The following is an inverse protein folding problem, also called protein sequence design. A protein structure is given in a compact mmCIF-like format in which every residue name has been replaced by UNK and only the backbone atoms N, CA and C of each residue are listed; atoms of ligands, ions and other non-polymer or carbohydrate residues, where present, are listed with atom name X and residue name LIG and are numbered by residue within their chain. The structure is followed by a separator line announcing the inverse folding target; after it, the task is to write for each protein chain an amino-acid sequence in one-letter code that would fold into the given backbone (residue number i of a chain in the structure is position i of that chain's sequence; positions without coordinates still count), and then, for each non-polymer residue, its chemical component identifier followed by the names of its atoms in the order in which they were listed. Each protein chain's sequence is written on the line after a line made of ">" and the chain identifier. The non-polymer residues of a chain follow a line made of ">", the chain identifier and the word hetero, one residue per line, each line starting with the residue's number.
data_IF_605684621963
#
_entry.id   IF_605684621963
#
_cell.length_a   1.000
_cell.length_b   1.000
_cell.length_c   1.000
_cell.angle_alpha   90.00
_cell.angle_beta   90.00
_cell.angle_gamma   90.00
#
_symmetry.space_group_name_H-M   'P 1'
#
loop_
_entity.id
_entity.type
_entity.pdbx_description
1 polymer ?
#
# COMPACT_ATOMS: atom_id res chain seq x y z
N UNK A 1 -14.84 -19.08 4.28
CA UNK A 1 -14.86 -18.63 5.27
C UNK A 1 -15.61 -17.22 6.29
N UNK A 2 -16.04 -16.19 5.55
CA UNK A 2 -16.40 -14.52 5.44
C UNK A 2 -17.60 -14.38 6.27
N UNK A 3 -18.43 -15.72 6.68
CA UNK A 3 -19.75 -15.64 7.07
C UNK A 3 -19.65 -15.14 8.65
N UNK A 4 -18.49 -14.77 9.45
CA UNK A 4 -18.21 -14.07 10.35
C UNK A 4 -18.32 -12.55 10.37
N UNK A 5 -17.98 -11.89 9.02
CA UNK A 5 -18.71 -10.46 9.18
C UNK A 5 -19.92 -10.65 8.98
N UNK A 6 -20.67 -9.26 9.38
CA UNK A 6 -21.97 -9.16 9.29
C UNK A 6 -22.39 -8.58 8.30
N UNK A 7 -22.10 -7.03 7.78
CA UNK A 7 -22.08 -6.48 7.12
C UNK A 7 -21.69 -7.01 5.77
N UNK A 8 -22.58 -7.16 4.73
CA UNK A 8 -22.28 -7.60 3.20
C UNK A 8 -21.13 -6.87 2.70
N UNK A 9 -21.50 -5.21 2.76
CA UNK A 9 -20.06 -4.51 2.16
C UNK A 9 -18.74 -4.78 2.56
N UNK A 10 -18.10 -4.96 3.91
CA UNK A 10 -17.74 -5.43 4.42
C UNK A 10 -16.45 -6.75 4.31
N UNK A 11 -17.66 -7.73 3.78
CA UNK A 11 -17.89 -9.20 3.47
C UNK A 11 -17.20 -9.07 1.72
N UNK A 12 -17.46 -8.02 1.29
CA UNK A 12 -17.34 -7.75 -0.30
C UNK A 12 -15.76 -7.44 0.14
N UNK A 13 -15.46 -6.08 0.37
CA UNK A 13 -14.38 -5.49 0.75
C UNK A 13 -13.25 -6.77 1.08
N UNK A 14 -13.54 -7.60 2.05
CA UNK A 14 -12.47 -8.25 2.54
C UNK A 14 -12.18 -9.51 1.70
N UNK A 15 -13.11 -9.91 0.90
CA UNK A 15 -13.05 -10.57 -0.14
C UNK A 15 -12.45 -10.28 -1.20
N UNK A 16 -12.05 -8.74 -1.68
CA UNK A 16 -11.41 -8.02 -2.35
C UNK A 16 -9.77 -8.24 -1.86
N UNK A 17 -9.45 -7.53 -0.70
CA UNK A 17 -8.69 -7.39 0.32
C UNK A 17 -7.82 -8.94 0.09
N UNK A 18 -8.41 -10.50 0.83
CA UNK A 18 -7.92 -11.15 0.61
C UNK A 18 -7.28 -12.05 -0.95
N UNK A 19 -8.17 -11.38 -1.99
CA UNK A 19 -7.86 -12.29 -3.28
C UNK A 19 -6.80 -11.30 -3.81
N UNK A 20 -6.63 -9.96 -3.88
CA UNK A 20 -5.06 -9.17 -4.12
C UNK A 20 -4.49 -9.67 -3.03
N UNK A 21 -4.65 -9.74 -2.06
CA UNK A 21 -3.21 -10.16 -1.26
C UNK A 21 -2.27 -11.67 -1.57
N UNK A 22 -3.60 -12.17 -1.93
CA UNK A 22 -3.16 -13.95 -2.48
C UNK A 22 -2.10 -13.57 -3.89
N UNK A 23 -2.70 -12.84 -4.95
CA UNK A 23 -2.26 -12.45 -6.35
C UNK A 23 -1.02 -11.93 -5.91
N UNK A 24 -0.38 -10.88 -5.41
CA UNK A 24 0.37 -10.12 -4.73
C UNK A 24 1.68 -11.38 -4.53
N UNK A 25 1.15 -11.63 -3.54
CA UNK A 25 1.34 -12.24 -2.91
C UNK A 25 2.01 -13.61 -4.02
N UNK A 26 1.85 -14.22 -4.81
CA UNK A 26 1.92 -15.16 -5.97
C UNK A 26 2.92 -14.37 -7.00
N UNK A 27 2.83 -13.34 -7.51
CA UNK A 27 3.51 -12.38 -8.16
C UNK A 27 4.99 -12.33 -7.10
N UNK A 28 5.12 -12.13 -5.93
CA UNK A 28 6.20 -11.76 -5.36
C UNK A 28 6.29 -13.15 -5.50
N UNK A 29 6.01 -14.40 -4.99
CA UNK A 29 6.85 -15.30 -4.76
C UNK A 29 7.20 -15.55 -6.39
N UNK A 30 7.04 -15.74 -7.30
CA UNK A 30 7.34 -16.34 -8.25
C UNK A 30 8.75 -14.81 -8.97
N UNK A 31 8.32 -14.13 -8.56
CA UNK A 31 9.95 -13.01 -9.33
C UNK A 31 10.67 -13.29 -8.20
N UNK A 32 10.77 -13.73 -6.89
CA UNK A 32 11.43 -13.78 -5.64
C UNK A 32 12.34 -15.26 -5.77
N UNK A 33 11.30 -16.56 -6.36
CA UNK A 33 12.13 -17.68 -6.67
C UNK A 33 13.31 -17.43 -8.02
N UNK A 34 12.45 -16.40 -9.14
CA UNK A 34 13.54 -16.71 -10.16
C UNK A 34 14.87 -15.70 -9.51
N UNK A 35 14.89 -15.18 -8.83
CA UNK A 35 15.93 -14.82 -8.59
C UNK A 35 16.92 -15.11 -7.65
N UNK A 36 16.02 -16.42 -6.63
CA UNK A 36 16.88 -17.44 -6.02
C UNK A 36 17.67 -18.37 -7.15
N UNK A 37 16.59 -18.63 -8.33
CA UNK A 37 17.38 -19.36 -9.30
C UNK A 37 18.62 -19.13 -9.39
N UNK A 38 18.52 -17.91 -10.53
CA UNK A 38 19.45 -16.99 -10.66
C UNK A 38 20.49 -16.93 -9.85
N UNK A 39 20.87 -17.19 -8.58
CA UNK A 39 21.85 -16.65 -7.25
C UNK A 39 22.48 -18.51 -7.07
N UNK A 40 21.65 -19.22 -7.96
CA UNK A 40 22.35 -20.72 -7.67
C UNK A 40 22.96 -21.24 -8.81
N UNK A 41 22.14 -20.94 -9.79
CA UNK A 41 23.06 -21.41 -11.35
C UNK A 41 23.53 -20.36 -12.02
N UNK A 42 24.19 -19.19 -11.44
CA UNK A 42 24.98 -18.11 -12.35
C UNK A 42 24.31 -17.39 -13.35
N UNK A 43 23.67 -18.52 -13.99
CA UNK A 43 22.65 -17.69 -15.20
C UNK A 43 22.15 -16.38 -15.53
N UNK A 44 22.87 -15.81 -16.88
CA UNK A 44 22.36 -14.02 -16.69
C UNK A 44 22.17 -12.81 -16.17
N UNK A 45 22.89 -12.17 -16.45
CA UNK A 45 22.82 -10.43 -15.89
C UNK A 45 20.97 -10.59 -15.83
N UNK A 46 20.48 -10.47 -15.19
CA UNK A 46 18.79 -10.11 -14.94
C UNK A 46 19.21 -8.75 -14.97
N UNK A 47 18.02 -7.98 -16.11
CA UNK A 47 17.86 -6.65 -16.56
C UNK A 47 17.38 -5.82 -15.05
N UNK A 48 17.89 -5.07 -14.73
CA UNK A 48 17.67 -4.22 -13.78
C UNK A 48 15.89 -3.57 -13.23
N UNK A 49 15.24 -4.08 -14.63
CA UNK A 49 14.13 -3.39 -14.68
C UNK A 49 13.53 -4.62 -13.72
N UNK A 50 13.61 -5.74 -14.16
CA UNK A 50 13.01 -7.22 -12.76
C UNK A 50 13.16 -7.11 -11.90
N UNK A 51 14.52 -6.17 -10.91
CA UNK A 51 14.25 -5.60 -9.93
C UNK A 51 13.68 -4.46 -9.21
N UNK A 52 14.01 -3.77 -10.13
CA UNK A 52 12.25 -2.62 -10.42
C UNK A 52 11.18 -2.89 -10.38
N UNK A 53 10.68 -4.11 -11.31
CA UNK A 53 9.74 -4.29 -11.14
C UNK A 53 8.84 -4.95 -9.84
N UNK A 54 10.13 -5.72 -9.38
CA UNK A 54 9.55 -6.52 -7.78
C UNK A 54 9.34 -5.60 -7.05
N UNK A 55 10.02 -4.39 -6.84
CA UNK A 55 10.04 -3.31 -5.61
C UNK A 55 8.91 -2.60 -6.04
N UNK A 56 8.48 -2.28 -7.47
CA UNK A 56 7.35 -1.79 -7.51
C UNK A 56 5.97 -2.12 -7.20
N UNK A 57 6.14 -3.79 -7.43
CA UNK A 57 5.13 -4.62 -7.33
C UNK A 57 4.87 -4.51 -5.82
N UNK A 58 5.90 -4.69 -5.11
CA UNK A 58 5.63 -4.81 -3.70
C UNK A 58 5.03 -3.89 -3.00
N UNK A 59 5.87 -2.74 -3.04
CA UNK A 59 4.90 -1.17 -2.56
C UNK A 59 3.48 -0.90 -3.12
N UNK A 60 3.36 -1.32 -4.73
CA UNK A 60 2.06 -0.90 -4.59
C UNK A 60 0.49 -1.64 -4.08
N UNK A 61 1.34 -3.37 -3.72
CA UNK A 61 0.68 -4.03 -2.74
C UNK A 61 0.45 -3.30 -1.60
N UNK A 62 1.31 -2.84 -0.67
CA UNK A 62 1.06 -2.22 0.03
C UNK A 62 0.24 -1.37 0.20
N UNK A 63 0.55 -0.36 -0.50
CA UNK A 63 -0.74 1.01 -0.71
C UNK A 63 -1.63 0.07 -0.87
N UNK A 64 -2.26 -0.85 -1.77
CA UNK A 64 -3.69 -0.85 -2.19
C UNK A 64 -3.98 -2.05 -1.27
N UNK A 65 -3.72 -2.18 -0.21
CA UNK A 65 -3.88 -3.18 0.80
C UNK A 65 -4.31 -1.91 2.34
N UNK A 66 -3.84 -1.09 2.10
CA UNK A 66 -3.83 -0.05 3.14
C UNK A 66 -4.90 0.99 2.49
N UNK A 67 -5.19 1.00 1.66
CA UNK A 67 -6.43 1.76 1.06
C UNK A 67 -7.77 1.07 1.52
N UNK A 68 -7.58 -0.44 0.88
CA UNK A 68 -9.02 -1.28 1.33
C UNK A 68 -9.11 -1.03 3.13
N UNK A 69 -7.89 -1.63 3.67
CA UNK A 69 -8.37 -1.16 4.71
C UNK A 69 -9.09 0.21 5.42
N UNK A 70 -8.36 1.20 5.24
CA UNK A 70 -8.78 2.65 5.23
C UNK A 70 -9.95 2.80 4.75
N UNK A 71 -10.87 2.36 4.16
CA UNK A 71 -12.22 2.10 3.65
C UNK A 71 -13.00 0.89 4.55
N UNK A 72 -12.62 0.16 5.20
CA UNK A 72 -13.24 -0.77 5.58
C UNK A 72 -13.34 0.08 7.41
N UNK A 73 -12.19 0.57 7.41
CA UNK A 73 -12.19 1.44 8.76
C UNK A 73 -13.22 2.68 8.72
N UNK A 74 -13.53 3.20 7.64
CA UNK A 74 -14.68 4.58 7.27
C UNK A 74 -15.70 3.93 7.60
N UNK A 75 -16.09 2.87 7.06
CA UNK A 75 -16.94 2.26 6.82
C UNK A 75 -17.67 1.63 8.09
N UNK A 76 -17.03 0.98 8.94
CA UNK A 76 -17.03 0.43 10.61
C UNK A 76 -17.24 1.86 11.38
N UNK A 77 -16.26 3.39 11.26
CA UNK A 77 -16.68 3.95 11.97
C UNK A 77 -17.98 4.53 11.74
N UNK A 78 -18.26 5.24 10.48
CA UNK A 78 -19.83 5.15 10.15
C UNK A 78 -20.83 4.75 10.67
N UNK A 79 -20.94 3.49 10.60
CA UNK A 79 -21.73 2.23 11.24
C UNK A 79 -21.93 2.58 12.72
N UNK A 80 -20.71 2.83 13.57
CA UNK A 80 -20.63 3.49 14.93
C UNK A 80 -21.33 4.44 15.08
N UNK A 81 -21.13 5.22 14.50
CA UNK A 81 -21.76 7.04 14.61
C UNK A 81 -23.13 7.09 14.24
N UNK A 82 -23.40 6.41 12.79
CA UNK A 82 -25.01 6.43 12.42
C UNK A 82 -25.90 4.93 12.53
N UNK A 83 -25.85 4.45 13.40
CA UNK A 83 -26.12 2.87 12.79
C UNK A 83 -27.71 3.13 12.50
N UNK A 84 -28.69 3.55 12.88
CA UNK A 84 -29.90 3.87 12.24
C UNK A 84 -29.62 4.33 10.96
N UNK A 85 -29.03 5.24 10.21
CA UNK A 85 -29.11 5.88 8.65
C UNK A 85 -27.84 4.49 7.95
N UNK A 86 -27.52 4.18 8.56
CA UNK A 86 -26.41 3.23 8.39
C UNK A 86 -27.48 2.12 7.39
N UNK A 87 -28.16 1.53 8.22
CA UNK A 87 -28.98 0.11 8.41
C UNK A 87 -29.76 0.91 6.88
N UNK A 88 -30.06 1.54 6.26
CA UNK A 88 -31.17 1.97 5.53
C UNK A 88 -30.43 2.40 3.82
N UNK A 89 -28.81 2.83 4.12
CA UNK A 89 -27.88 3.30 3.13
C UNK A 89 -27.12 3.16 3.14
N UNK A 90 -26.37 1.90 3.93
CA UNK A 90 -25.22 1.45 3.40
C UNK A 90 -24.31 0.85 2.12
N UNK A 91 -25.69 0.38 1.25
CA UNK A 91 -24.87 1.00 0.01
C UNK A 91 -24.60 1.97 -1.04
N UNK A 92 -25.06 2.90 -0.73
CA UNK A 92 -25.03 4.17 -1.44
C UNK A 92 -23.81 4.79 -0.65
N UNK A 93 -23.28 4.38 0.80
CA UNK A 93 -22.32 5.19 1.17
C UNK A 93 -21.42 4.66 1.10
N UNK A 94 -21.36 2.98 0.68
CA UNK A 94 -20.19 2.79 0.05
C UNK A 94 -19.67 2.85 -1.05
N UNK A 95 -20.34 3.19 -2.22
CA UNK A 95 -20.35 3.82 -3.25
C UNK A 95 -20.02 5.58 -3.10
N UNK A 96 -20.32 6.16 -2.05
CA UNK A 96 -20.09 7.30 -1.94
C UNK A 96 -18.05 7.44 -1.76
N UNK A 97 -18.15 6.33 -0.49
CA UNK A 97 -16.66 6.22 -0.05
C UNK A 97 -15.47 5.79 -1.03
N UNK A 98 -16.09 4.84 -1.77
CA UNK A 98 -15.38 4.16 -2.72
C UNK A 98 -15.45 5.23 -4.18
N UNK A 99 -16.31 6.01 -4.10
CA UNK A 99 -16.37 7.60 -4.91
C UNK A 99 -14.94 8.14 -4.33
N UNK A 100 -15.17 8.76 -3.16
CA UNK A 100 -14.33 9.63 -2.84
C UNK A 100 -12.53 9.09 -2.92
N UNK A 101 -12.49 7.76 -2.65
CA UNK A 101 -10.96 7.50 -2.88
C UNK A 101 -11.05 7.31 -4.59
N UNK A 102 -11.86 7.53 -5.26
CA UNK A 102 -11.97 7.45 -7.09
C UNK A 102 -11.75 8.58 -7.15
N UNK A 103 -12.56 9.76 -6.51
CA UNK A 103 -12.41 11.02 -6.91
C UNK A 103 -11.25 11.82 -7.43
N UNK A 104 -10.39 11.39 -6.69
CA UNK A 104 -8.62 12.36 -6.63
C UNK A 104 -8.22 11.70 -7.84
N UNK A 105 -8.32 10.46 -8.66
CA UNK A 105 -7.72 10.35 -9.80
C UNK A 105 -8.70 9.72 -11.17
N UNK A 106 -9.93 9.18 -10.91
CA UNK A 106 -11.08 9.52 -12.26
C UNK A 106 -12.50 9.67 -11.77
N UNK A 107 -13.01 11.15 -12.39
CA UNK A 107 -13.86 11.77 -12.30
C UNK A 107 -14.97 10.53 -13.43
N UNK A 108 -15.64 10.13 -13.03
CA UNK A 108 -16.78 9.35 -14.22
C UNK A 108 -16.70 7.90 -15.00
N UNK A 109 -16.87 7.00 -14.11
CA UNK A 109 -17.14 5.47 -14.73
C UNK A 109 -18.16 4.80 -13.38
N UNK A 110 -19.30 4.30 -13.63
CA UNK A 110 -20.06 3.56 -12.56
C UNK A 110 -19.81 2.52 -12.51
N UNK A 111 -19.89 1.72 -11.72
CA UNK A 111 -20.01 -0.09 -11.39
C UNK A 111 -18.33 -1.30 -11.65
N UNK A 112 -17.62 -0.93 -12.35
CA UNK A 112 -16.12 -1.79 -11.83
C UNK A 112 -15.13 -0.86 -10.67
N UNK A 113 -15.57 0.05 -9.68
CA UNK A 113 -14.80 0.92 -9.10
C UNK A 113 -13.83 0.51 -8.21
N UNK A 114 -13.88 -0.79 -7.82
CA UNK A 114 -12.90 -1.45 -6.89
C UNK A 114 -11.87 -2.00 -7.26
N UNK A 115 -12.09 -2.69 -8.44
CA UNK A 115 -10.75 -3.15 -9.24
C UNK A 115 -10.36 -1.86 -9.81
N UNK A 116 -10.71 -0.75 -10.30
CA UNK A 116 -9.93 0.41 -11.12
C UNK A 116 -9.42 1.06 -9.99
N UNK A 117 -10.01 1.33 -8.97
CA UNK A 117 -9.30 1.76 -8.09
C UNK A 117 -8.03 1.42 -7.44
N UNK A 118 -7.84 0.08 -7.03
CA UNK A 118 -7.05 -0.97 -6.83
C UNK A 118 -5.92 -0.52 -7.75
N UNK A 119 -6.22 -0.91 -9.60
CA UNK A 119 -5.18 -0.94 -10.88
C UNK A 119 -5.09 0.36 -10.77
N UNK A 120 -6.03 1.51 -10.47
CA UNK A 120 -5.23 3.05 -10.47
C UNK A 120 -3.95 3.26 -9.37
N UNK A 121 -4.55 3.35 -8.13
CA UNK A 121 -3.25 3.55 -7.01
C UNK A 121 -2.12 2.43 -7.42
N UNK A 122 -2.24 1.04 -7.82
CA UNK A 122 -1.29 0.56 -8.12
C UNK A 122 0.10 0.72 -8.94
N UNK A 123 -1.19 1.29 -10.17
CA UNK A 123 -0.67 1.92 -11.17
C UNK A 123 -0.03 3.31 -11.34
N UNK A 124 -0.67 4.57 -10.56
CA UNK A 124 0.28 5.86 -9.63
C UNK A 124 1.31 5.59 -9.05
N UNK A 125 1.39 4.17 -8.07
CA UNK A 125 2.77 3.96 -7.57
C UNK A 125 4.08 3.63 -8.07
N UNK A 126 3.43 2.69 -9.15
CA UNK A 126 4.50 2.45 -10.03
C UNK A 126 4.84 3.84 -10.97
N UNK A 127 4.24 4.35 -11.59
CA UNK A 127 4.33 5.74 -12.20
C UNK A 127 5.16 6.28 -11.43
N UNK A 128 5.19 6.91 -10.18
CA UNK A 128 5.44 7.45 -8.75
C UNK A 128 7.00 6.59 -8.95
N UNK A 129 7.36 5.99 -8.94
CA UNK A 129 8.39 4.99 -8.32
C UNK A 129 9.23 4.94 -9.22
N UNK A 130 8.65 5.02 -10.74
CA UNK A 130 9.73 4.25 -12.15
C UNK A 130 10.13 5.39 -12.62
N UNK A 131 9.68 6.99 -12.22
CA UNK A 131 10.08 8.27 -12.53
C UNK A 131 8.99 8.20 -14.45
N UNK A 132 7.89 8.34 -14.20
CA UNK A 132 7.15 7.95 -15.20
C UNK A 132 7.04 7.57 -16.45
N UNK A 133 8.15 6.32 -16.26
CA UNK A 133 8.16 5.34 -16.61
C UNK A 133 9.78 5.08 -17.47
N UNK A 134 10.11 6.15 -17.31
CA UNK A 134 11.99 6.71 -17.70
C UNK A 134 12.60 5.68 -17.10
N UNK A 135 12.53 4.85 -16.18
CA UNK A 135 13.75 3.69 -15.53
C UNK A 135 13.57 2.45 -16.30
N UNK A 136 12.40 2.20 -16.64
CA UNK A 136 11.73 0.98 -18.25
C UNK A 136 12.26 1.84 -19.26
N UNK A 137 12.46 2.44 -19.42
CA UNK A 137 12.61 2.78 -20.82
C UNK A 137 14.21 2.98 -21.41
N UNK A 138 14.98 4.18 -20.63
CA UNK A 138 16.54 4.26 -20.91
C UNK A 138 17.26 3.21 -20.11
N UNK A 139 18.20 2.30 -21.37
CA UNK A 139 18.30 1.76 -20.76
C UNK A 139 19.93 1.85 -21.18
N UNK A 140 20.77 2.82 -20.47
CA UNK A 140 22.24 3.30 -20.60
C UNK A 140 23.04 3.63 -19.45
N UNK A 141 22.61 3.12 -18.04
CA UNK A 141 23.56 3.02 -17.09
C UNK A 141 23.19 1.47 -16.42
N UNK A 142 24.31 0.77 -15.98
CA UNK A 142 24.83 -0.17 -14.94
C UNK A 142 24.55 0.70 -13.66
N UNK A 143 23.31 0.73 -13.08
CA UNK A 143 22.76 1.56 -11.97
C UNK A 143 23.55 0.60 -11.17
N UNK A 144 24.44 0.99 -10.35
CA UNK A 144 25.18 0.03 -9.51
C UNK A 144 24.30 0.76 -8.46
N UNK A 145 23.62 -0.14 -7.46
CA UNK A 145 22.50 -0.64 -6.19
C UNK A 145 22.41 0.49 -5.59
N UNK A 146 23.62 1.02 -5.12
CA UNK A 146 23.81 2.26 -4.69
C UNK A 146 23.75 3.54 -4.82
N UNK A 147 23.05 3.44 -6.05
CA UNK A 147 22.85 4.89 -6.52
C UNK A 147 21.98 5.30 -7.82
N UNK A 148 20.80 4.76 -7.47
CA UNK A 148 19.56 5.48 -7.94
C UNK A 148 18.98 6.54 -6.99
N UNK A 149 20.09 7.77 -7.64
CA UNK A 149 19.69 8.93 -6.98
C UNK A 149 18.24 10.05 -7.51
N UNK A 150 17.97 9.74 -8.74
CA UNK A 150 17.42 10.22 -9.86
C UNK A 150 15.73 10.78 -9.59
N UNK A 151 15.17 10.31 -7.86
CA UNK A 151 13.87 10.46 -7.30
C UNK A 151 13.84 10.29 -6.17
N UNK A 152 14.92 10.26 -5.01
CA UNK A 152 14.87 10.06 -3.77
C UNK A 152 13.78 11.38 -3.15
N UNK A 153 13.37 12.83 -3.66
CA UNK A 153 12.70 13.52 -3.17
C UNK A 153 11.37 12.74 -3.44
N UNK A 154 11.25 12.88 -4.45
CA UNK A 154 9.61 12.05 -4.77
C UNK A 154 9.15 10.82 -4.36
N UNK A 155 10.41 9.82 -4.05
CA UNK A 155 9.75 8.68 -3.30
C UNK A 155 10.00 8.86 -1.43
N UNK A 156 10.85 9.98 -1.15
CA UNK A 156 10.50 10.75 0.04
C UNK A 156 9.10 11.35 0.92
N UNK A 157 8.94 12.04 -0.32
CA UNK A 157 7.21 12.92 -0.29
C UNK A 157 6.42 11.86 -0.51
N UNK A 158 6.48 10.68 -1.17
CA UNK A 158 5.10 9.83 -0.81
C UNK A 158 5.75 8.88 0.41
N UNK A 159 6.93 8.60 0.47
CA UNK A 159 6.81 7.68 1.74
C UNK A 159 6.19 8.69 3.34
N UNK A 160 6.47 10.05 3.16
CA UNK A 160 5.77 10.84 3.64
C UNK A 160 4.23 11.19 4.31
N UNK A 161 3.62 11.11 3.08
CA UNK A 161 2.79 10.87 2.66
C UNK A 161 1.31 9.49 3.19
N UNK A 162 2.00 8.70 2.77
CA UNK A 162 2.11 7.19 3.36
C UNK A 162 1.80 7.33 4.60
N UNK A 163 3.19 8.01 5.32
CA UNK A 163 3.25 7.94 7.00
C UNK A 163 1.88 8.70 7.25
N UNK A 164 1.60 9.70 6.68
CA UNK A 164 0.58 10.44 7.22
C UNK A 164 -0.53 9.63 7.33
N UNK A 165 -1.09 8.89 6.03
CA UNK A 165 -2.11 8.05 5.97
C UNK A 165 -1.98 6.80 6.84
N UNK A 166 -1.34 6.49 7.17
CA UNK A 166 -0.77 5.48 8.20
C UNK A 166 -1.40 5.89 9.59
N UNK A 167 -0.72 7.09 9.99
CA UNK A 167 -1.10 7.96 11.43
C UNK A 167 -3.17 7.91 11.06
N UNK A 168 -3.58 8.46 10.13
CA UNK A 168 -4.71 8.58 10.17
C UNK A 168 -5.47 7.56 9.96
N UNK A 169 -5.10 6.49 9.84
CA UNK A 169 -6.14 5.00 9.94
C UNK A 169 -5.26 4.32 11.74
N UNK A 170 -4.24 4.90 11.80
CA UNK A 170 -4.59 4.52 13.29
C UNK A 170 -5.63 5.29 14.23
N UNK A 171 -5.54 6.91 13.85
CA UNK A 171 -6.32 7.44 14.90
C UNK A 171 -7.64 7.03 14.40
N UNK A 172 -8.47 6.53 12.89
CA UNK A 172 -9.56 6.27 12.87
C UNK A 172 -9.99 4.87 14.07
N UNK A 173 -9.06 4.01 13.86
CA UNK A 173 -9.01 2.56 14.38
C UNK A 173 -9.13 2.88 15.88
N UNK A 174 -8.06 4.22 16.44
CA UNK A 174 -8.72 3.91 18.38
C UNK A 174 -9.62 4.56 18.26
N UNK A 175 -10.72 5.58 17.34
CA UNK A 175 -11.74 6.20 17.40
C UNK A 175 -12.64 5.09 17.44
N UNK A 176 -12.52 4.08 17.11
CA UNK A 176 -13.56 2.74 16.77
C UNK A 176 -13.54 1.90 17.59
N UNK A 177 -12.23 2.11 18.37
CA UNK A 177 -12.46 1.04 19.78
C UNK A 177 -12.85 1.78 21.06
N UNK A 178 -12.98 3.30 20.72
CA UNK A 178 -13.20 4.42 21.49
C UNK A 178 -15.02 3.84 21.60
N UNK A 179 -15.28 4.45 20.63
CA UNK A 179 -16.94 4.51 20.57
C UNK A 179 -17.36 3.54 20.65
N UNK A 180 -16.81 2.11 20.17
CA UNK A 180 -17.42 0.65 20.14
C UNK A 180 -17.03 0.14 21.91
N UNK A 181 -16.06 0.17 22.30
CA UNK A 181 -15.94 -0.22 23.89
C UNK A 181 -15.93 0.67 24.79
N UNK A 182 -15.16 1.78 24.82
CA UNK A 182 -15.03 2.62 25.89
C UNK A 182 -16.24 3.23 26.57
N UNK A 183 -17.40 4.03 25.10
CA UNK A 183 -18.26 4.54 24.89
C UNK A 183 -19.39 4.44 25.85
N UNK A 184 -19.98 4.52 26.83
CA UNK A 184 -21.19 3.94 27.42
C UNK A 184 -22.22 4.46 26.66
N UNK A 185 -23.17 2.95 26.25
CA UNK A 185 -24.25 3.45 25.50
C UNK A 185 -25.51 4.12 26.05
N UNK A 186 -26.36 5.32 25.27
CA UNK A 186 -26.97 6.01 25.69
C UNK A 186 -28.48 4.87 26.18
N UNK A 187 -28.86 5.48 27.33
CA UNK A 187 -30.01 4.87 28.13
C UNK A 187 -31.03 4.48 27.65
N UNK A 188 -31.42 4.86 26.03
CA UNK A 188 -32.59 5.27 25.08
C UNK A 188 -32.37 5.05 23.78
N UNK A 189 -31.59 3.34 23.24
CA UNK A 189 -31.15 2.90 22.51
C UNK A 189 -32.62 1.93 21.95
N UNK A 190 -32.83 1.85 20.63
CA UNK A 190 -33.77 1.27 20.29
C UNK A 190 -33.23 0.04 19.82
N UNK A 191 -33.99 -1.42 19.89
CA UNK A 191 -33.38 -2.63 20.09
C UNK A 191 -32.51 -3.07 18.59
N UNK A 192 -32.73 -2.26 18.03
CA UNK A 192 -32.11 -2.47 16.28
C UNK A 192 -30.21 -1.90 16.83
N UNK A 193 -30.37 -0.86 17.06
CA UNK A 193 -29.02 -0.10 17.76
C UNK A 193 -28.38 -0.58 18.32
N UNK A 194 -28.55 -1.51 19.29
CA UNK A 194 -27.86 -2.04 20.29
C UNK A 194 -27.11 -3.56 19.52
N UNK A 195 -28.26 -4.10 18.34
CA UNK A 195 -28.28 -5.30 18.04
C UNK A 195 -26.86 -4.60 16.70
N UNK A 196 -26.99 -3.58 16.28
CA UNK A 196 -25.78 -3.47 15.30
C UNK A 196 -24.51 -3.07 16.15
N UNK A 197 -24.76 -1.94 17.50
CA UNK A 197 -23.48 -2.08 18.27
C UNK A 197 -22.80 -3.66 18.35
N UNK A 198 -23.79 -4.17 19.25
CA UNK A 198 -23.20 -5.67 19.27
C UNK A 198 -22.14 -6.59 18.39
N UNK A 199 -22.64 -6.28 16.90
CA UNK A 199 -22.11 -6.51 15.49
C UNK A 199 -21.03 -5.81 15.09
N UNK A 200 -21.10 -4.33 15.37
CA UNK A 200 -19.80 -3.89 15.25
C UNK A 200 -18.20 -4.20 16.20
N UNK A 201 -18.56 -4.32 16.88
CA UNK A 201 -17.70 -4.68 18.21
C UNK A 201 -16.86 -6.23 18.00
N UNK A 202 -18.18 -7.49 17.02
CA UNK A 202 -17.48 -8.36 17.24
C UNK A 202 -16.52 -8.62 15.79
N UNK A 203 -17.22 -7.68 14.81
CA UNK A 203 -16.39 -7.42 13.83
C UNK A 203 -14.90 -6.70 13.95
N UNK A 204 -14.78 -5.67 14.64
CA UNK A 204 -13.39 -5.01 15.35
C UNK A 204 -13.35 -6.15 15.92
N UNK A 205 -13.53 -6.41 16.74
CA UNK A 205 -12.30 -7.84 17.37
C UNK A 205 -11.67 -8.88 16.46
N UNK A 206 -11.98 -9.31 15.11
CA UNK A 206 -12.02 -10.01 14.09
C UNK A 206 -10.55 -9.00 13.49
N UNK A 207 -11.22 -7.97 13.36
CA UNK A 207 -10.51 -7.21 12.00
C UNK A 207 -8.91 -6.33 12.93
N UNK A 208 -9.45 -6.29 14.25
CA UNK A 208 -8.58 -5.22 15.11
C UNK A 208 -7.06 -5.85 14.22
N UNK A 209 -6.75 -7.36 14.82
CA UNK A 209 -5.24 -7.42 15.03
C UNK A 209 -4.52 -7.53 13.32
N UNK A 210 -5.65 -7.78 12.56
CA UNK A 210 -4.78 -7.18 11.11
C UNK A 210 -4.34 -5.79 11.03
N UNK A 211 -5.24 -5.22 10.92
CA UNK A 211 -5.67 -3.93 10.72
C UNK A 211 -4.40 -3.38 12.49
N UNK A 212 -4.35 -3.56 12.88
CA UNK A 212 -2.98 -2.91 13.89
C UNK A 212 -2.09 -3.47 13.75
N UNK A 213 -1.39 -4.72 13.04
CA UNK A 213 -0.33 -5.36 12.58
C UNK A 213 -0.14 -4.81 11.27
N UNK A 214 -0.75 -4.88 10.25
CA UNK A 214 -0.67 -3.82 9.09
C UNK A 214 -0.08 -2.83 9.39
N UNK A 215 -0.97 -1.80 10.17
CA UNK A 215 -0.31 -0.37 10.22
C UNK A 215 0.63 -0.06 11.09
N UNK A 216 0.68 -0.85 11.82
CA UNK A 216 1.86 -0.77 13.10
C UNK A 216 2.99 -0.66 12.06
N UNK A 217 3.01 -2.01 11.23
CA UNK A 217 4.34 -2.55 10.52
C UNK A 217 4.66 -1.31 9.50
N UNK A 218 3.66 -0.88 8.53
CA UNK A 218 3.62 0.27 7.73
C UNK A 218 4.18 1.06 8.18
N UNK A 219 3.59 1.94 9.25
CA UNK A 219 4.21 2.94 9.98
C UNK A 219 5.51 2.93 10.14
N UNK A 220 6.22 1.38 10.79
CA UNK A 220 6.94 1.51 11.39
C UNK A 220 8.27 1.53 10.22
N UNK A 221 8.02 0.68 8.90
CA UNK A 221 8.50 0.84 7.69
C UNK A 221 9.25 1.87 7.24
N UNK A 222 8.04 2.82 7.12
CA UNK A 222 7.89 4.53 6.27
C UNK A 222 8.65 4.91 7.31
N UNK A 223 8.54 5.11 8.61
CA UNK A 223 9.46 6.27 9.13
C UNK A 223 10.42 5.37 9.02
N UNK A 224 11.26 4.40 9.12
CA UNK A 224 12.61 3.55 8.68
C UNK A 224 12.85 4.16 7.73
N UNK A 225 12.03 3.70 6.65
CA UNK A 225 11.93 4.59 5.31
C UNK A 225 12.74 5.81 4.81
N UNK A 226 12.13 6.99 5.56
CA UNK A 226 12.10 8.29 5.95
C UNK A 226 13.61 8.73 6.93
N UNK A 227 13.58 8.20 7.91
CA UNK A 227 14.87 8.22 8.70
C UNK A 227 16.16 7.72 7.95
N UNK A 228 16.42 6.46 7.46
CA UNK A 228 17.43 6.14 7.07
C UNK A 228 17.56 6.63 5.25
N UNK A 229 16.54 7.03 4.43
CA UNK A 229 16.98 7.71 3.50
C UNK A 229 17.00 8.84 2.84
N UNK A 230 17.27 9.94 4.18
CA UNK A 230 17.46 11.04 4.22
C UNK A 230 19.32 11.03 4.56
N UNK A 231 19.94 10.50 5.22
CA UNK A 231 21.50 10.31 5.28
C UNK A 231 21.97 9.73 4.32
N UNK A 232 21.39 9.29 2.94
CA UNK A 232 22.03 8.80 2.12
C UNK A 232 21.85 10.11 0.71
N UNK A 233 21.27 10.84 0.75
CA UNK A 233 21.02 12.07 -0.42
C UNK A 233 22.28 13.00 -0.03
N UNK A 234 22.09 13.00 1.69
CA UNK A 234 23.13 14.00 1.88
C UNK A 234 25.29 13.87 1.84
N UNK A 235 25.39 12.21 1.64
CA UNK A 235 26.67 12.19 1.55
C UNK A 235 26.80 12.01 -0.37
N UNK A 236 25.95 12.95 -1.29
CA UNK A 236 26.26 12.76 -2.72
C UNK A 236 26.85 14.05 -3.12
N UNK A 237 27.14 15.01 -2.35
CA UNK A 237 27.70 16.38 -3.00
C UNK A 237 28.72 16.90 -3.45
N UNK A 238 29.95 15.56 -3.11
CA UNK A 238 31.65 15.84 -3.29
C UNK A 238 32.16 14.64 -3.97
N UNK A 239 31.47 13.80 -4.51
CA UNK A 239 32.54 13.04 -5.50
C UNK A 239 32.38 13.65 -7.14
N UNK A 240 33.42 14.67 -7.63
CA UNK A 240 33.34 14.34 -9.51
C UNK A 240 33.02 13.92 -9.89
N UNK A 241 31.66 14.10 -10.79
CA UNK A 241 31.17 13.23 -11.73
C UNK A 241 31.65 12.43 -12.73
N UNK A 242 33.06 12.91 -13.01
CA UNK A 242 33.61 12.85 -14.38
C UNK A 242 34.42 12.07 -14.73
N UNK A 243 35.18 11.49 -12.94
CA UNK A 243 36.26 10.19 -12.88
C UNK A 243 35.55 8.72 -13.05
N UNK A 244 34.84 8.74 -12.21
CA UNK A 244 33.74 7.59 -11.69
C UNK A 244 33.47 6.74 -12.94
N UNK A 245 32.99 7.85 -13.89
CA UNK A 245 32.37 6.81 -14.71
C UNK A 245 33.30 6.38 -15.94
N UNK A 246 34.54 7.03 -16.02
CA UNK A 246 35.36 6.50 -16.98
C UNK A 246 36.17 5.14 -15.85
N UNK A 247 36.34 4.92 -14.72
CA UNK A 247 36.98 3.76 -13.92
C UNK A 247 36.47 2.78 -13.97
N UNK A 248 34.87 3.00 -14.12
CA UNK A 248 33.52 1.42 -13.86
C UNK A 248 33.78 0.99 -15.29
N UNK A 249 34.13 2.06 -16.05
CA UNK A 249 33.88 1.03 -17.75
C UNK A 249 34.89 0.49 -18.10
N UNK A 250 35.77 0.72 -17.76
CA UNK A 250 37.52 0.47 -17.84
C UNK A 250 37.34 -1.20 -17.23
N UNK A 251 37.10 -1.01 -15.78
CA UNK A 251 37.24 -2.25 -14.90
C UNK A 251 36.64 -3.20 -15.64
N UNK A 252 34.78 -3.32 -15.60
CA UNK A 252 34.34 -3.59 -16.72
C UNK A 252 34.89 -4.47 -18.01
N UNK A 253 35.21 -3.65 -18.82
CA UNK A 253 35.98 -4.27 -19.83
C UNK A 253 36.83 -5.00 -19.69
N UNK A 254 37.77 -4.96 -18.42
CA UNK A 254 38.75 -5.62 -18.44
C UNK A 254 38.44 -7.17 -17.81
N UNK A 255 37.56 -7.51 -17.46
CA UNK A 255 36.45 -8.26 -17.19
C UNK A 255 35.70 -9.33 -18.19
N UNK A 256 35.35 -8.24 -19.14
CA UNK A 256 34.77 -9.37 -20.59
C UNK A 256 35.73 -9.66 -21.33
N UNK A 257 37.17 -9.59 -21.36
CA UNK A 257 37.92 -9.75 -22.55
C UNK A 257 38.93 -10.94 -21.54
N UNK A 258 38.50 -11.67 -20.60
CA UNK A 258 39.03 -12.81 -19.73
C UNK A 258 38.42 -13.65 -20.36
#
# INVERSE_FOLDING_TARGET
>A
GVRFLVHENTKILFRFYYSLSMLHSIIFGCLYLSELFRLRYECFLIDFRYILLTRCIGIASIVSSHHIILVMSFERLFSSIFPAYFERNSSKLLAVSLGFTAVRNVHRLNFELDLCSTIISSSYTMLTLSDSWRLFREIKIPIPNELLPQNVEVFVDFCSVLTISYFFSFLIACFDLYLNFLRKPAVSTTLAVTYQIAENRKVILILLPIELMETMLNLFTTVAQVLYGKPNSDRSPHLPRDDHAHRAFSTYSLILHQ
#
